data_IF_467957797934
#
_entry.id   IF_467957797934
#
_cell.length_a   1.000
_cell.length_b   1.000
_cell.length_c   1.000
_cell.angle_alpha   90.00
_cell.angle_beta   90.00
_cell.angle_gamma   90.00
#
_symmetry.space_group_name_H-M   'P 1'
#
loop_
_entity.id
_entity.type
_entity.pdbx_description
1 polymer ?
#
# COMPACT_ATOMS: atom_id res chain seq x y z
N UNK A 1 -8.63 18.36 2.33
CA UNK A 1 -9.08 16.78 2.09
C UNK A 1 -9.13 16.31 3.32
N UNK A 2 -10.88 16.00 3.73
CA UNK A 2 -10.89 14.88 5.08
C UNK A 2 -10.27 13.43 5.08
N UNK A 3 -9.70 13.22 6.00
CA UNK A 3 -9.03 12.02 5.75
C UNK A 3 -9.18 11.00 7.48
N UNK A 4 -9.84 9.50 7.37
CA UNK A 4 -9.65 9.16 8.76
C UNK A 4 -8.67 7.99 9.10
N UNK A 5 -8.09 7.90 10.38
CA UNK A 5 -6.98 7.73 10.27
C UNK A 5 -7.10 6.47 10.84
N UNK A 6 -6.53 5.27 10.29
CA UNK A 6 -7.22 3.89 10.99
C UNK A 6 -5.42 3.32 12.03
N UNK A 7 -5.14 3.28 13.16
CA UNK A 7 -4.19 2.64 13.63
C UNK A 7 -3.79 0.85 13.51
N UNK A 8 -2.92 1.31 12.83
CA UNK A 8 -2.09 -0.62 12.59
C UNK A 8 -1.01 -0.79 13.11
N UNK A 9 -1.20 -1.83 14.12
CA UNK A 9 -0.25 -2.33 15.26
C UNK A 9 1.43 -2.88 14.15
N UNK A 10 2.24 -2.75 14.56
CA UNK A 10 3.38 -2.82 13.32
C UNK A 10 4.49 -3.82 13.26
N UNK A 11 3.98 -5.09 14.64
CA UNK A 11 4.38 -6.22 14.62
C UNK A 11 4.72 -7.40 14.18
N UNK A 12 3.90 -7.01 12.85
CA UNK A 12 3.66 -8.12 11.66
C UNK A 12 4.46 -8.15 10.72
N UNK A 13 5.22 -8.58 10.00
CA UNK A 13 5.97 -9.13 8.55
C UNK A 13 4.83 -8.38 7.55
N UNK A 14 4.03 -9.26 7.27
CA UNK A 14 3.06 -9.08 6.75
C UNK A 14 1.46 -8.65 7.55
N UNK A 15 0.65 -7.84 6.67
CA UNK A 15 -0.19 -7.25 7.18
C UNK A 15 -1.67 -7.36 5.80
N UNK A 16 -2.46 -8.41 6.36
CA UNK A 16 -3.66 -7.90 4.82
C UNK A 16 -4.69 -7.19 5.81
N UNK A 17 -5.35 -5.87 5.63
CA UNK A 17 -5.60 -5.49 6.12
C UNK A 17 -7.34 -4.97 4.68
N UNK A 18 -8.23 -5.29 5.55
CA UNK A 18 -9.96 -5.20 4.98
C UNK A 18 -9.98 -4.06 5.59
N UNK A 19 -10.74 -2.55 4.51
CA UNK A 19 -11.72 -1.45 5.51
C UNK A 19 -12.61 -1.66 4.55
N UNK A 20 -13.70 -1.78 5.33
CA UNK A 20 -15.23 -1.34 4.51
C UNK A 20 -15.49 0.11 5.39
N UNK A 21 -15.41 1.13 4.44
CA UNK A 21 -15.94 2.37 4.44
C UNK A 21 -17.94 1.89 3.99
N UNK A 22 -18.83 2.54 5.26
CA UNK A 22 -20.11 3.42 4.70
C UNK A 22 -20.31 4.80 4.83
N UNK A 23 -20.59 5.35 3.58
CA UNK A 23 -20.96 6.59 3.95
C UNK A 23 -22.54 6.68 3.05
N UNK A 24 -23.47 7.76 4.12
CA UNK A 24 -24.52 7.53 3.42
C UNK A 24 -25.23 5.84 2.88
N UNK A 25 -24.84 4.73 3.44
CA UNK A 25 -25.63 3.55 2.77
C UNK A 25 -24.36 3.05 1.42
N UNK A 26 -23.95 4.16 0.81
CA UNK A 26 -23.08 3.62 -0.33
C UNK A 26 -21.51 2.86 0.51
N UNK A 27 -21.66 1.67 0.61
CA UNK A 27 -20.37 0.65 1.23
C UNK A 27 -19.45 0.91 -0.21
N UNK A 28 -17.83 0.94 0.42
CA UNK A 28 -16.77 1.09 -0.55
C UNK A 28 -15.61 -0.04 0.53
N UNK A 29 -15.33 -0.98 -0.17
CA UNK A 29 -14.29 -2.06 0.43
C UNK A 29 -13.24 -1.29 -0.32
N UNK A 30 -11.79 -1.60 0.70
CA UNK A 30 -10.45 -1.16 -0.06
C UNK A 30 -9.70 -2.72 0.44
N UNK A 31 -8.98 -2.99 0.07
CA UNK A 31 -7.98 -4.31 0.44
C UNK A 31 -6.29 -3.79 0.15
N UNK A 32 -5.93 -3.50 1.43
CA UNK A 32 -4.33 -3.50 1.61
C UNK A 32 -3.38 -4.18 2.09
N UNK A 33 -2.61 -4.22 1.64
CA UNK A 33 -1.18 -5.04 1.97
C UNK A 33 -0.54 -4.33 2.62
N UNK A 34 0.01 -4.53 3.48
CA UNK A 34 1.07 -3.60 4.36
C UNK A 34 2.75 -4.42 4.20
N UNK A 35 3.67 -4.94 3.93
CA UNK A 35 4.26 -5.51 4.19
C UNK A 35 5.96 -4.69 4.36
N UNK A 36 6.68 -5.25 5.08
CA UNK A 36 8.00 -4.92 5.71
C UNK A 36 8.98 -5.94 5.15
N UNK A 37 9.88 -5.03 4.22
CA UNK A 37 11.85 -5.40 3.15
C UNK A 37 12.65 -5.25 4.08
N UNK A 38 13.39 -6.45 4.47
CA UNK A 38 14.75 -6.27 4.83
C UNK A 38 15.90 -5.71 3.64
N UNK A 39 16.64 -5.00 3.86
CA UNK A 39 17.83 -4.53 3.19
C UNK A 39 18.35 -5.55 2.68
N UNK A 40 19.16 -6.39 3.91
CA UNK A 40 20.19 -7.41 3.39
C UNK A 40 19.55 -8.89 2.70
N UNK A 41 18.13 -9.35 3.12
CA UNK A 41 17.43 -10.29 2.03
C UNK A 41 17.33 -9.97 0.37
N UNK A 42 17.71 -8.48 -0.17
CA UNK A 42 17.46 -8.35 -1.48
C UNK A 42 19.39 -8.07 -1.73
N UNK A 43 20.29 -7.65 -0.97
CA UNK A 43 21.69 -8.08 -1.21
C UNK A 43 22.14 -6.87 -1.88
N UNK A 44 21.81 -5.04 -1.54
CA UNK A 44 22.13 -4.15 -1.62
C UNK A 44 22.89 -3.72 -1.01
N UNK A 45 24.15 -3.22 -0.96
CA UNK A 45 25.31 -2.19 -0.38
C UNK A 45 23.94 -0.90 0.26
N UNK A 46 24.22 -0.19 0.92
CA UNK A 46 23.73 1.16 1.30
C UNK A 46 23.48 2.04 0.30
N UNK A 47 24.32 2.33 -0.64
CA UNK A 47 24.24 2.86 -2.00
C UNK A 47 23.29 3.04 -2.75
N UNK A 48 22.14 1.28 -2.45
CA UNK A 48 21.30 2.35 -4.22
C UNK A 48 19.78 1.31 -3.42
N UNK A 49 19.31 2.19 -2.02
CA UNK A 49 17.78 1.58 -1.51
C UNK A 49 16.72 1.67 -3.00
N UNK A 50 17.13 2.67 -4.00
CA UNK A 50 16.08 2.84 -4.93
C UNK A 50 15.81 2.11 -6.13
N UNK A 51 17.04 1.68 -6.26
CA UNK A 51 17.03 0.21 -7.21
C UNK A 51 16.21 -1.14 -6.70
N UNK A 52 16.62 -1.41 -5.26
CA UNK A 52 15.98 -2.49 -4.31
C UNK A 52 14.34 -2.12 -4.00
N UNK A 53 13.79 -1.03 -3.98
CA UNK A 53 12.17 -0.59 -3.78
C UNK A 53 12.16 -0.72 -5.60
N UNK A 54 12.82 -0.29 -6.35
CA UNK A 54 12.33 -0.65 -7.82
C UNK A 54 11.84 -1.80 -8.22
N UNK A 55 13.15 -2.76 -7.85
CA UNK A 55 13.38 -4.26 -7.77
C UNK A 55 11.86 -4.98 -7.14
N UNK A 56 11.92 -4.62 -5.99
CA UNK A 56 10.48 -5.04 -5.09
C UNK A 56 9.10 -5.00 -5.68
N UNK A 57 9.18 -3.70 -6.16
CA UNK A 57 7.74 -3.03 -6.87
C UNK A 57 7.61 -3.86 -8.01
N UNK A 58 8.45 -3.78 -8.95
CA UNK A 58 8.23 -4.42 -10.06
C UNK A 58 8.71 -6.04 -10.38
N UNK A 59 8.32 -6.30 -9.29
CA UNK A 59 8.45 -7.92 -8.98
C UNK A 59 7.32 -8.57 -7.97
N UNK A 60 6.52 -7.38 -8.30
CA UNK A 60 5.71 -7.61 -6.82
C UNK A 60 4.21 -8.08 -7.68
N UNK A 61 3.27 -8.24 -6.85
CA UNK A 61 2.75 -9.63 -7.02
C UNK A 61 0.92 -8.40 -8.33
N UNK A 62 1.58 -8.49 -9.59
CA UNK A 62 0.77 -7.54 -10.38
C UNK A 62 -0.85 -7.60 -10.30
N UNK A 63 -1.27 -8.05 -8.79
CA UNK A 63 -3.14 -7.77 -8.53
C UNK A 63 -3.47 -6.22 -7.77
N UNK A 64 -1.94 -6.32 -7.78
CA UNK A 64 -1.52 -5.33 -6.39
C UNK A 64 -0.89 -3.83 -7.23
N UNK A 65 -1.10 -2.66 -6.49
CA UNK A 65 -0.83 -1.59 -7.08
C UNK A 65 -0.39 -0.96 -5.91
N UNK A 66 0.90 -0.08 -6.01
CA UNK A 66 1.93 0.52 -4.56
C UNK A 66 0.51 1.87 -4.34
N UNK A 67 0.60 1.87 -3.04
CA UNK A 67 -0.35 2.60 -2.72
C UNK A 67 0.92 3.85 -1.42
N UNK A 68 1.44 2.95 -0.74
CA UNK A 68 2.02 4.24 -0.02
C UNK A 68 3.70 3.49 0.32
N UNK A 69 4.77 4.07 0.71
CA UNK A 69 6.13 3.90 0.83
C UNK A 69 6.42 4.43 2.07
N UNK A 70 7.10 3.99 3.05
CA UNK A 70 6.75 4.19 4.75
C UNK A 70 8.47 4.55 5.03
N UNK A 71 8.45 5.13 6.10
CA UNK A 71 9.75 5.69 6.07
C UNK A 71 10.73 4.60 6.12
N UNK A 72 12.29 4.65 5.36
CA UNK A 72 12.89 3.41 5.89
C UNK A 72 13.80 3.61 6.87
N UNK A 73 13.95 2.49 7.79
CA UNK A 73 14.91 2.24 8.80
C UNK A 73 16.23 1.58 8.12
N UNK A 74 17.23 1.96 9.16
CA UNK A 74 18.30 0.75 8.66
C UNK A 74 18.62 -0.50 8.39
N UNK A 75 16.97 -1.41 8.59
CA UNK A 75 17.11 -2.55 8.60
C UNK A 75 16.00 -2.69 7.32
N UNK A 76 14.82 -2.11 7.69
CA UNK A 76 13.90 -2.54 6.48
C UNK A 76 12.99 -1.25 6.07
N UNK A 77 11.88 -1.11 5.28
CA UNK A 77 11.18 -0.37 4.61
C UNK A 77 9.91 -0.70 4.64
N UNK A 78 8.75 -0.54 5.12
CA UNK A 78 7.58 -0.61 4.95
C UNK A 78 6.62 -0.17 3.84
N UNK A 79 6.13 -0.82 3.31
CA UNK A 79 5.66 -0.63 1.28
C UNK A 79 3.77 -1.70 1.50
N UNK A 80 3.18 -0.60 1.38
CA UNK A 80 1.79 -0.48 1.09
C UNK A 80 1.35 -0.73 -0.02
N UNK A 81 0.53 -1.67 -0.28
CA UNK A 81 0.00 -1.76 -1.41
C UNK A 81 -1.48 -1.99 -1.31
N UNK A 82 -2.35 -1.51 -2.68
CA UNK A 82 -3.98 -2.02 -2.39
C UNK A 82 -4.21 -2.59 -3.71
N UNK A 83 -4.85 -3.43 -3.55
CA UNK A 83 -5.57 -3.95 -4.90
C UNK A 83 -6.00 -3.19 -5.97
N UNK A 84 -5.45 -3.65 -7.06
CA UNK A 84 -5.57 -2.76 -8.24
C UNK A 84 -6.87 -2.67 -8.99
N UNK A 85 -8.25 -3.32 -8.41
CA UNK A 85 -9.23 -2.95 -9.31
C UNK A 85 -10.17 -2.07 -8.16
N UNK A 86 -9.49 -1.29 -6.63
CA UNK A 86 -9.60 -0.22 -5.97
C UNK A 86 -9.01 0.91 -6.34
N UNK A 87 -8.19 1.56 -7.56
CA UNK A 87 -7.72 2.03 -7.52
C UNK A 87 -8.44 3.17 -7.91
N UNK A 88 -9.75 2.68 -8.64
CA UNK A 88 -11.33 3.64 -9.11
C UNK A 88 -11.41 4.25 -7.69
N UNK A 89 -11.70 3.78 -6.94
CA UNK A 89 -11.83 4.04 -5.56
C UNK A 89 -11.19 5.52 -4.78
N UNK A 90 -9.92 5.09 -4.96
CA UNK A 90 -9.18 6.06 -4.50
C UNK A 90 -8.92 7.35 -5.67
N UNK A 91 -9.31 7.52 -6.43
CA UNK A 91 -9.16 8.33 -7.48
C UNK A 91 -10.46 9.54 -7.12
N UNK A 92 -10.79 10.57 -6.87
CA UNK A 92 -11.81 10.86 -6.46
C UNK A 92 -12.35 11.74 -8.15
N UNK A 93 -11.63 12.14 -8.97
CA UNK A 93 -12.28 12.22 -10.81
C UNK A 93 -12.68 10.54 -11.32
N UNK A 94 -11.85 9.56 -11.14
CA UNK A 94 -12.68 8.23 -11.32
C UNK A 94 -13.85 8.17 -10.75
N UNK A 95 -14.02 8.29 -9.54
CA UNK A 95 -14.89 8.04 -8.35
C UNK A 95 -16.44 8.53 -9.16
N UNK A 96 -16.56 9.85 -8.92
CA UNK A 96 -17.20 10.59 -9.31
C UNK A 96 -17.61 10.18 -11.19
N UNK A 97 -17.44 9.78 -12.01
CA UNK A 97 -17.87 8.86 -13.17
C UNK A 97 -18.23 7.87 -13.09
N UNK A 98 -18.53 7.11 -11.82
CA UNK A 98 -18.94 5.97 -11.64
C UNK A 98 -20.24 6.23 -10.77
N UNK A 99 -20.14 7.35 -9.70
CA UNK A 99 -21.61 7.25 -8.96
C UNK A 99 -22.02 8.99 -9.20
N UNK A 100 -22.53 9.21 -10.37
CA UNK A 100 -23.03 11.09 -10.99
C UNK A 100 -24.38 11.28 -9.63
#
# INVERSE_FOLDING_TARGET
>A
MAHIAIPIPSNLERQDIDVQVSINGQRQALHYRVESFYWDEYGVPPANRADCLNHIISTYDQNWSLYYIGLPTDKSIQVTFVRKKELILLSPFLYSLLNP
#
